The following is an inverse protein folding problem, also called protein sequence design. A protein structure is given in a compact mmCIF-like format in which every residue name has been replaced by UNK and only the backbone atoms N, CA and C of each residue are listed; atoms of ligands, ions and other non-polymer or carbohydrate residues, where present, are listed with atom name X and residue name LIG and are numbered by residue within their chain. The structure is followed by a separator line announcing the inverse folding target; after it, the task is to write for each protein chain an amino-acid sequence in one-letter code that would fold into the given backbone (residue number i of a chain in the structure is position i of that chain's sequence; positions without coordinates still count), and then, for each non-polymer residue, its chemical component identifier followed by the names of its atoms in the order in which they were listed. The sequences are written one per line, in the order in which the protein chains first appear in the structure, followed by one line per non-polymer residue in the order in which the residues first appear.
data_IF_635446638805
#
_entry.id   IF_635446638805
#
_cell.length_a   1.000
_cell.length_b   1.000
_cell.length_c   1.000
_cell.angle_alpha   90.00
_cell.angle_beta   90.00
_cell.angle_gamma   90.00
#
_symmetry.space_group_name_H-M   'P 1'
#
loop_
_entity.id
_entity.type
_entity.pdbx_description
1 polymer ?
#
# COMPACT_ATOMS: atom_id res chain seq x y z
N UNK A 1 -17.98 31.11 5.85
CA UNK A 1 -16.41 30.73 4.84
C UNK A 1 -16.67 29.31 4.05
N UNK A 2 -16.73 29.07 2.91
CA UNK A 2 -17.02 28.13 2.25
C UNK A 2 -16.39 27.33 2.58
N UNK A 3 -16.21 25.80 2.52
CA UNK A 3 -15.88 24.40 2.78
C UNK A 3 -15.17 24.09 1.20
N UNK A 4 -14.68 24.74 0.75
CA UNK A 4 -14.13 24.22 -1.00
C UNK A 4 -12.58 23.20 -0.84
N UNK A 5 -13.50 22.50 -1.20
CA UNK A 5 -12.46 21.30 -1.67
C UNK A 5 -10.79 21.14 -1.23
N UNK A 6 -10.41 20.64 -0.05
CA UNK A 6 -9.39 20.21 0.16
C UNK A 6 -9.50 18.95 -0.52
N UNK A 7 -8.45 18.93 -2.08
CA UNK A 7 -8.08 17.80 -3.05
C UNK A 7 -6.59 18.12 -3.01
N UNK A 8 -5.83 17.70 -1.86
CA UNK A 8 -4.11 17.54 -2.15
C UNK A 8 -4.19 16.11 -1.31
N UNK A 9 -4.47 15.37 -1.47
CA UNK A 9 -3.99 14.18 -0.82
C UNK A 9 -2.47 13.37 -1.27
N UNK A 10 -1.53 13.73 -0.58
CA UNK A 10 -0.54 13.31 -0.63
C UNK A 10 -0.19 11.81 -0.32
N UNK A 11 -1.04 10.67 -1.07
CA UNK A 11 -0.98 9.31 -0.49
C UNK A 11 0.02 8.72 -1.08
N UNK A 12 0.89 8.05 0.28
CA UNK A 12 1.56 6.92 -0.23
C UNK A 12 1.11 5.51 -1.04
N UNK A 13 0.53 6.13 -2.13
CA UNK A 13 -0.16 4.62 -3.03
C UNK A 13 1.14 4.03 -4.02
N UNK A 14 0.56 3.35 -5.02
CA UNK A 14 0.64 2.10 -4.94
C UNK A 14 1.91 1.61 -5.91
N UNK A 15 2.70 2.17 -6.51
CA UNK A 15 4.00 2.17 -6.98
C UNK A 15 4.83 2.52 -5.51
N UNK A 16 3.85 3.12 -4.56
CA UNK A 16 4.93 3.15 -3.48
C UNK A 16 5.91 4.23 -3.27
N UNK A 17 6.00 4.97 -4.41
CA UNK A 17 7.47 5.74 -4.08
C UNK A 17 6.41 6.85 -3.85
N UNK A 18 7.60 7.79 -2.47
CA UNK A 18 7.17 9.04 -2.28
C UNK A 18 6.84 10.34 -3.40
N UNK A 19 6.10 10.70 -2.88
CA UNK A 19 5.47 12.08 -3.60
C UNK A 19 6.76 12.47 -4.31
N UNK A 20 7.12 14.20 -4.61
CA UNK A 20 7.88 15.06 -4.45
C UNK A 20 7.83 15.99 -3.50
N UNK A 21 7.25 15.65 -2.14
CA UNK A 21 6.42 16.22 -0.98
C UNK A 21 7.33 17.87 -1.61
N UNK A 22 8.56 18.63 -1.97
CA UNK A 22 9.14 19.50 -1.99
C UNK A 22 8.59 20.53 -3.13
N UNK A 23 8.75 19.83 -4.37
CA UNK A 23 7.63 20.06 -5.67
C UNK A 23 6.28 20.53 -5.40
N UNK A 24 5.22 20.00 -4.33
CA UNK A 24 4.57 19.98 -4.09
C UNK A 24 4.53 21.28 -3.31
N UNK A 25 4.57 21.17 -2.21
CA UNK A 25 4.94 22.63 -1.18
C UNK A 25 5.14 23.61 -1.69
N UNK A 26 6.55 23.74 -2.97
CA UNK A 26 6.27 24.86 -4.07
C UNK A 26 5.03 25.46 -4.45
N UNK A 27 4.22 24.21 -5.18
CA UNK A 27 3.35 25.03 -5.94
C UNK A 27 2.33 25.00 -5.24
N UNK A 28 1.95 24.31 -3.85
CA UNK A 28 1.05 25.18 -2.89
C UNK A 28 1.38 26.40 -2.86
N UNK A 29 2.44 26.55 -2.11
CA UNK A 29 2.79 28.24 -1.51
C UNK A 29 2.48 29.31 -2.78
N UNK A 30 2.98 29.42 -3.92
CA UNK A 30 2.69 29.48 -5.38
C UNK A 30 1.38 30.03 -5.71
N UNK A 31 0.54 28.82 -5.15
CA UNK A 31 -1.36 28.90 -5.96
C UNK A 31 -2.26 29.01 -4.51
N UNK A 32 -1.55 29.22 -3.01
CA UNK A 32 -1.73 29.35 -2.03
C UNK A 32 -3.21 28.96 -1.47
N UNK A 33 -2.70 27.38 -2.22
CA UNK A 33 -3.61 25.96 -1.25
C UNK A 33 -3.12 25.60 -0.34
N UNK A 34 -3.79 25.25 0.50
CA UNK A 34 -3.27 24.27 1.86
C UNK A 34 -2.89 23.09 1.48
N UNK A 35 -1.44 22.51 2.12
CA UNK A 35 -1.25 21.33 1.89
C UNK A 35 -1.03 20.49 3.37
N UNK A 36 -1.94 19.35 3.05
CA UNK A 36 -1.59 17.92 3.98
C UNK A 36 -0.70 17.26 3.76
N UNK A 37 0.06 16.70 4.24
CA UNK A 37 0.62 16.05 3.93
C UNK A 37 0.46 14.09 4.65
N UNK A 38 -0.13 13.46 4.51
CA UNK A 38 0.23 11.97 4.75
C UNK A 38 0.94 10.89 5.07
N UNK A 39 1.74 11.07 5.99
CA UNK A 39 3.36 10.87 6.34
C UNK A 39 2.89 9.38 6.91
N UNK A 40 1.36 8.76 6.82
CA UNK A 40 1.41 7.58 7.66
C UNK A 40 2.49 6.87 8.33
N UNK A 41 3.15 6.11 7.08
CA UNK A 41 4.39 5.68 7.27
C UNK A 41 6.06 6.26 7.18
N UNK A 42 6.01 7.20 7.26
CA UNK A 42 7.45 7.78 6.80
C UNK A 42 8.35 8.11 7.95
N UNK A 43 7.70 8.11 9.60
CA UNK A 43 8.50 8.22 10.23
C UNK A 43 10.07 7.26 10.59
N UNK A 44 9.04 5.81 10.00
CA UNK A 44 10.11 4.82 10.08
C UNK A 44 11.53 4.74 9.26
N UNK A 45 11.43 6.18 8.03
CA UNK A 45 12.10 6.22 7.32
C UNK A 45 13.20 7.78 7.43
N UNK A 46 14.41 7.32 7.49
CA UNK A 46 15.17 8.77 8.28
C UNK A 46 15.16 9.73 6.42
N UNK A 47 15.46 9.14 5.51
CA UNK A 47 14.81 9.52 4.39
C UNK A 47 13.64 10.74 3.31
N UNK A 48 12.25 9.78 4.57
CA UNK A 48 11.56 10.62 4.31
C UNK A 48 11.04 11.58 4.95
N UNK A 49 11.69 11.74 6.64
CA UNK A 49 11.51 12.90 7.56
C UNK A 49 12.25 13.26 6.88
N UNK A 50 13.62 13.49 6.04
CA UNK A 50 14.53 14.53 5.53
C UNK A 50 13.46 15.06 4.88
N UNK A 51 12.87 14.82 3.58
CA UNK A 51 12.08 15.30 2.26
C UNK A 51 11.23 16.26 2.91
N UNK A 52 10.45 15.60 3.81
CA UNK A 52 9.42 16.13 4.80
C UNK A 52 9.64 17.63 5.14
N UNK A 53 11.06 17.87 5.59
CA UNK A 53 11.94 18.51 6.64
C UNK A 53 12.04 19.57 5.51
N UNK A 54 12.88 19.00 4.01
CA UNK A 54 12.84 20.39 3.16
C UNK A 54 11.54 20.76 2.85
N UNK A 55 10.38 19.92 2.68
CA UNK A 55 9.67 20.64 1.71
C UNK A 55 8.80 21.76 2.81
N UNK A 56 8.96 21.41 4.32
CA UNK A 56 8.44 22.56 5.15
C UNK A 56 9.28 23.68 4.76
N UNK A 57 10.73 23.55 4.41
CA UNK A 57 11.55 24.66 4.32
C UNK A 57 11.05 25.64 3.31
N UNK A 58 11.37 24.90 1.55
CA UNK A 58 10.89 25.78 0.78
C UNK A 58 9.42 25.38 0.13
N UNK A 59 8.33 25.18 0.63
CA UNK A 59 7.11 25.53 0.66
C UNK A 59 6.47 25.74 1.60
N UNK A 60 4.69 25.45 1.46
CA UNK A 60 3.51 25.43 1.98
C UNK A 60 3.26 24.22 2.27
N UNK A 61 3.42 23.88 3.67
CA UNK A 61 2.99 22.50 4.73
C UNK A 61 2.07 22.86 5.60
N UNK A 62 0.49 22.86 5.68
CA UNK A 62 0.24 23.00 7.16
C UNK A 62 -0.10 21.84 7.84
N UNK A 63 -0.13 21.09 7.30
CA UNK A 63 -0.08 19.72 8.50
C UNK A 63 0.58 18.22 7.87
N UNK A 64 1.03 17.59 8.60
CA UNK A 64 1.57 16.31 8.80
C UNK A 64 0.88 15.43 9.14
N UNK A 65 -0.18 14.21 9.04
CA UNK A 65 -0.56 13.22 9.92
C UNK A 65 0.32 11.80 9.77
N UNK A 66 0.16 11.56 10.74
CA UNK A 66 1.28 10.03 11.11
C UNK A 66 0.62 8.99 11.84
N UNK A 67 0.44 8.12 11.54
CA UNK A 67 0.05 6.99 11.99
C UNK A 67 1.01 6.51 13.34
N UNK A 68 0.36 5.97 14.61
CA UNK A 68 1.54 5.83 15.66
C UNK A 68 1.19 3.96 15.36
N UNK A 69 -0.02 3.43 15.18
CA UNK A 69 0.24 1.87 14.66
C UNK A 69 1.35 1.76 13.77
N UNK A 70 1.01 2.34 12.65
CA UNK A 70 2.32 1.87 11.59
C UNK A 70 4.27 2.42 12.01
N UNK A 71 4.28 3.30 12.77
CA UNK A 71 5.83 3.57 12.94
C UNK A 71 6.09 3.17 14.44
N UNK A 72 5.29 3.39 15.47
CA UNK A 72 5.73 2.99 17.14
C UNK A 72 5.44 1.80 17.68
N UNK A 73 5.02 0.88 17.38
CA UNK A 73 4.79 -0.35 17.68
C UNK A 73 3.40 -0.73 18.56
N UNK A 74 2.26 0.38 18.54
CA UNK A 74 1.21 0.02 19.61
C UNK A 74 0.27 -0.16 18.93
N UNK A 75 -0.99 0.08 19.69
CA UNK A 75 -1.86 -0.47 19.04
C UNK A 75 -3.01 0.55 18.23
N UNK A 76 -3.35 0.07 16.94
CA UNK A 76 -4.45 0.84 15.94
C UNK A 76 -4.99 1.91 16.59
N UNK A 77 -5.62 3.20 16.03
CA UNK A 77 -6.25 3.96 16.64
C UNK A 77 -5.61 5.15 16.92
N UNK A 78 -4.50 5.47 16.74
CA UNK A 78 -3.95 6.64 17.29
C UNK A 78 -3.27 7.84 15.78
N UNK A 79 -3.45 8.65 15.86
CA UNK A 79 -2.70 9.79 14.74
C UNK A 79 -1.43 10.74 15.53
N UNK A 80 -0.72 10.99 15.05
CA UNK A 80 -0.45 12.39 15.57
C UNK A 80 -0.02 13.29 14.28
N UNK A 81 -0.83 14.69 14.76
CA UNK A 81 -0.95 15.79 13.68
C UNK A 81 0.23 16.68 13.80
N UNK A 82 0.80 17.08 13.16
CA UNK A 82 1.71 17.98 13.61
C UNK A 82 1.97 18.77 12.65
N UNK A 83 2.20 20.36 12.79
CA UNK A 83 2.92 21.49 11.73
C UNK A 83 3.95 21.76 11.82
N UNK A 84 4.14 22.86 11.41
CA UNK A 84 5.49 24.17 11.03
C UNK A 84 4.69 25.08 12.02
N UNK A 85 3.62 25.18 11.82
CA UNK A 85 3.26 26.35 12.65
C UNK A 85 2.28 25.99 13.74
N UNK A 86 2.31 26.35 15.07
CA UNK A 86 1.73 25.90 16.23
C UNK A 86 0.26 26.38 16.19
N UNK A 87 0.38 27.53 15.61
CA UNK A 87 -1.23 28.41 15.53
C UNK A 87 -1.89 26.85 14.67
N UNK A 88 -1.72 26.39 13.81
CA UNK A 88 -2.49 25.15 12.69
C UNK A 88 -2.89 24.23 13.51
N UNK A 89 -1.71 23.51 15.20
CA UNK A 89 -2.15 22.59 15.51
C UNK A 89 -3.25 22.97 16.92
N UNK A 90 -3.26 24.14 17.34
CA UNK A 90 -4.28 24.60 17.92
C UNK A 90 -5.43 24.61 17.46
N UNK A 91 -5.23 25.24 16.19
CA UNK A 91 -7.02 25.36 15.39
C UNK A 91 -7.30 23.49 15.47
N UNK A 92 -6.71 23.16 14.81
CA UNK A 92 -7.25 21.68 14.75
C UNK A 92 -7.47 21.18 16.11
N UNK A 93 -6.96 21.42 16.92
CA UNK A 93 -7.67 21.00 18.31
C UNK A 93 -8.65 21.24 18.65
N UNK A 94 -8.81 22.75 18.43
CA UNK A 94 -10.40 23.39 18.61
C UNK A 94 -11.30 22.97 18.04
N UNK A 95 -11.31 22.39 17.00
CA UNK A 95 -12.16 21.60 15.73
C UNK A 95 -12.60 20.24 16.23
N UNK A 96 -11.77 19.94 17.32
CA UNK A 96 -11.82 18.57 17.66
C UNK A 96 -13.28 18.14 18.34
N UNK A 97 -14.15 17.62 18.38
CA UNK A 97 -15.31 17.41 18.63
C UNK A 97 -15.98 17.01 20.15
N UNK A 98 -15.12 17.69 20.91
CA UNK A 98 -14.98 16.98 22.58
C UNK A 98 -14.11 15.93 23.28
N UNK A 99 -15.10 14.62 23.69
CA UNK A 99 -14.30 13.12 24.17
C UNK A 99 -12.73 12.91 23.46
N UNK A 100 -12.09 12.73 23.86
CA UNK A 100 -11.00 12.36 23.38
C UNK A 100 -10.21 11.34 24.55
N UNK A 101 -9.88 9.69 23.83
CA UNK A 101 -9.53 9.01 24.39
C UNK A 101 -7.62 8.97 24.80
N UNK A 102 -7.17 9.16 25.98
CA UNK A 102 -5.51 8.93 26.59
C UNK A 102 -5.22 8.39 26.26
N UNK A 103 -5.63 6.90 25.60
CA UNK A 103 -5.19 5.46 25.69
C UNK A 103 -3.88 5.36 24.38
N UNK A 104 -4.31 6.38 22.85
CA UNK A 104 -3.45 6.59 22.26
C UNK A 104 -1.80 7.24 22.67
N UNK A 105 -2.42 8.36 23.30
CA UNK A 105 -1.20 8.91 24.09
C UNK A 105 -0.77 8.10 24.94
N UNK A 106 -1.23 7.69 26.19
CA UNK A 106 -0.50 6.46 27.09
C UNK A 106 0.70 5.58 26.18
N UNK A 107 0.22 4.43 25.25
CA UNK A 107 0.51 4.00 24.77
C UNK A 107 1.86 4.55 23.78
N UNK A 108 2.13 5.48 23.18
CA UNK A 108 2.89 5.83 22.69
C UNK A 108 4.03 6.06 23.69
N UNK A 109 3.40 6.81 24.70
CA UNK A 109 4.58 7.52 25.61
C UNK A 109 5.28 5.76 26.83
N UNK A 110 4.31 4.78 26.85
CA UNK A 110 4.51 3.65 27.69
C UNK A 110 5.56 3.25 26.74
N UNK A 111 5.50 3.23 25.31
CA UNK A 111 6.54 2.08 24.35
C UNK A 111 7.85 2.93 24.15
N UNK A 112 7.54 3.90 24.30
CA UNK A 112 8.82 5.35 23.90
C UNK A 112 9.58 4.93 25.19
N UNK A 113 9.03 5.05 26.35
CA UNK A 113 9.87 5.15 27.32
C UNK A 113 10.35 3.57 27.44
N UNK A 114 9.68 2.33 27.67
CA UNK A 114 10.12 1.13 27.88
C UNK A 114 11.23 1.08 26.70
N UNK A 115 11.18 1.62 25.08
CA UNK A 115 12.15 1.31 24.09
C UNK A 115 13.58 2.17 24.53
N UNK A 116 13.21 3.20 25.24
CA UNK A 116 14.42 4.40 25.05
C UNK A 116 14.81 4.59 23.80
N UNK A 117 15.81 5.95 23.30
CA UNK A 117 16.10 6.35 22.13
C UNK A 117 17.20 5.40 21.93
N UNK A 118 17.72 4.56 22.22
CA UNK A 118 18.63 3.72 22.05
C UNK A 118 18.12 2.23 20.92
N UNK A 119 16.85 1.56 21.90
CA UNK A 119 15.90 0.64 21.34
C UNK A 119 15.05 1.16 20.28
N UNK A 120 14.37 2.32 20.03
CA UNK A 120 13.91 2.36 18.95
C UNK A 120 14.98 3.00 17.87
N UNK A 121 16.63 3.83 17.94
CA UNK A 121 16.80 3.63 17.23
C UNK A 121 17.41 2.21 16.31
N UNK A 122 17.37 1.04 17.36
CA UNK A 122 18.23 0.01 17.46
C UNK A 122 17.14 -0.73 16.04
N UNK A 123 15.64 -0.41 16.21
CA UNK A 123 14.70 -0.85 15.45
C UNK A 123 14.74 -0.19 14.11
N UNK A 124 14.96 0.84 14.04
CA UNK A 124 15.22 1.37 13.01
C UNK A 124 16.46 1.24 11.97
N UNK A 125 17.04 1.28 12.61
CA UNK A 125 18.71 0.69 11.98
C UNK A 125 18.37 -0.60 11.45
N UNK A 126 17.78 -1.58 12.33
CA UNK A 126 17.68 -3.13 11.80
C UNK A 126 16.79 -3.57 10.53
N UNK A 127 15.59 -2.49 10.84
CA UNK A 127 14.90 -2.60 9.74
C UNK A 127 15.23 -2.29 8.15
N UNK A 128 16.19 -0.62 8.28
CA UNK A 128 16.85 -0.40 6.99
C UNK A 128 17.99 -1.48 6.87
N UNK A 129 18.98 -2.38 7.44
CA UNK A 129 19.63 -2.97 7.42
C UNK A 129 19.04 -4.77 6.43
N UNK A 130 17.94 -5.05 6.74
CA UNK A 130 17.20 -5.86 5.99
C UNK A 130 16.28 -5.84 4.66
N UNK A 131 16.22 -4.24 4.33
CA UNK A 131 15.70 -3.73 3.31
C UNK A 131 16.30 -4.28 2.21
N UNK A 132 17.66 -4.21 1.62
CA UNK A 132 18.10 -4.46 0.59
C UNK A 132 18.25 -5.65 0.27
N UNK A 133 18.47 -7.12 1.38
CA UNK A 133 18.48 -8.39 1.17
C UNK A 133 17.23 -9.02 1.32
N UNK A 134 16.12 -8.21 1.91
CA UNK A 134 15.11 -9.30 1.23
C UNK A 134 14.61 -8.48 0.11
N UNK A 135 14.51 -7.51 -0.34
CA UNK A 135 14.32 -6.90 -2.00
C UNK A 135 15.04 -7.97 -2.79
N UNK A 136 16.35 -8.31 -2.70
CA UNK A 136 16.94 -9.27 -3.49
C UNK A 136 16.27 -10.67 -3.64
N UNK A 137 15.95 -11.37 -2.73
CA UNK A 137 14.87 -12.37 -2.32
C UNK A 137 13.71 -12.17 -3.26
N UNK A 138 12.82 -11.20 -2.71
CA UNK A 138 11.50 -10.94 -3.41
C UNK A 138 11.66 -10.59 -4.49
N UNK A 139 12.78 -9.92 -5.79
CA UNK A 139 13.17 -10.25 -6.59
C UNK A 139 13.28 -11.26 -7.20
N UNK A 140 13.68 -12.24 -6.88
CA UNK A 140 14.24 -13.43 -7.49
C UNK A 140 12.73 -14.49 -7.36
N UNK A 141 12.44 -13.93 -6.56
CA UNK A 141 10.75 -15.03 -6.25
C UNK A 141 9.79 -14.48 -7.39
N UNK A 142 9.58 -13.44 -6.96
CA UNK A 142 9.18 -12.62 -8.23
C UNK A 142 9.03 -13.36 -9.75
N UNK A 143 10.59 -13.18 -10.13
CA UNK A 143 11.24 -13.50 -11.56
C UNK A 143 11.14 -15.26 -11.56
N UNK A 144 11.09 -16.06 -10.38
CA UNK A 144 10.30 -17.63 -10.58
C UNK A 144 9.13 -17.35 -10.86
N UNK A 145 8.10 -17.10 -10.90
CA UNK A 145 6.55 -16.84 -11.17
C UNK A 145 6.43 -16.18 -12.57
N UNK A 146 6.98 -15.39 -13.07
CA UNK A 146 6.81 -14.59 -14.11
C UNK A 146 5.95 -13.22 -13.88
N UNK A 147 6.72 -12.61 -12.39
CA UNK A 147 6.24 -11.21 -11.98
C UNK A 147 7.61 -10.48 -11.41
N UNK A 148 7.63 -9.17 -11.28
CA UNK A 148 8.81 -8.49 -11.22
C UNK A 148 8.15 -7.43 -10.10
N UNK A 149 9.28 -7.42 -9.50
CA UNK A 149 8.84 -6.20 -7.90
C UNK A 149 9.08 -4.61 -9.22
N UNK A 150 8.09 -3.78 -8.89
CA UNK A 150 8.29 -2.42 -9.54
C UNK A 150 9.24 -1.67 -8.79
N UNK A 151 9.42 -1.00 -9.28
CA UNK A 151 11.05 -0.35 -8.96
C UNK A 151 10.47 1.62 -8.55
N UNK A 152 10.85 1.56 -7.67
CA UNK A 152 10.61 2.15 -6.71
C UNK A 152 11.69 3.23 -5.70
N UNK A 153 12.73 3.91 -6.61
CA UNK A 153 14.13 4.04 -5.57
C UNK A 153 14.15 4.86 -4.87
N UNK A 154 12.89 5.91 -4.35
CA UNK A 154 13.15 6.76 -2.54
C UNK A 154 11.76 5.96 -1.66
N UNK A 155 11.56 4.92 -2.20
CA UNK A 155 10.95 3.76 -1.17
C UNK A 155 11.89 3.08 -0.45
N UNK A 156 11.86 3.09 0.87
CA UNK A 156 12.54 2.30 1.67
C UNK A 156 11.87 1.85 2.87
N UNK A 157 10.71 1.59 2.69
CA UNK A 157 9.37 0.78 3.76
C UNK A 157 8.88 -0.62 3.25
N UNK A 158 8.89 -0.01 1.76
CA UNK A 158 7.41 -1.60 1.10
C UNK A 158 8.30 -0.96 -0.42
N UNK A 159 7.66 -2.74 -1.04
CA UNK A 159 7.70 -3.31 -2.58
C UNK A 159 6.21 -3.54 -2.77
N UNK A 160 6.22 -3.03 -4.26
CA UNK A 160 5.10 -3.61 -5.10
C UNK A 160 5.85 -4.37 -5.87
N UNK A 161 4.66 -5.86 -5.81
CA UNK A 161 5.29 -6.94 -6.87
C UNK A 161 4.03 -6.95 -7.74
N UNK A 162 3.87 -7.63 -9.10
CA UNK A 162 2.76 -7.19 -10.20
C UNK A 162 2.26 -8.61 -10.06
N UNK A 163 0.85 -8.65 -10.68
CA UNK A 163 0.30 -9.97 -10.34
C UNK A 163 -0.15 -9.98 -12.36
N UNK A 164 0.85 -9.53 -12.87
CA UNK A 164 0.59 -9.59 -14.49
C UNK A 164 0.45 -10.77 -14.76
N UNK A 165 1.20 -11.48 -14.74
CA UNK A 165 0.99 -13.22 -15.44
C UNK A 165 -0.17 -13.90 -14.77
N UNK A 166 -0.31 -13.90 -13.29
CA UNK A 166 -1.60 -14.25 -12.56
C UNK A 166 -2.51 -13.74 -13.50
N UNK A 167 -3.01 -12.54 -13.80
CA UNK A 167 -3.73 -11.62 -14.34
C UNK A 167 -4.16 -12.32 -15.72
N UNK A 168 -2.90 -12.34 -16.71
CA UNK A 168 -2.82 -12.68 -18.01
C UNK A 168 -3.31 -14.31 -18.13
N UNK A 169 -3.16 -15.38 -17.04
CA UNK A 169 -3.71 -16.75 -17.38
C UNK A 169 -5.10 -16.66 -16.67
N UNK A 170 -5.77 -15.95 -15.51
CA UNK A 170 -6.74 -15.89 -15.04
C UNK A 170 -8.12 -14.91 -16.35
N UNK A 171 -7.42 -14.41 -16.66
CA UNK A 171 -8.35 -13.44 -18.47
C UNK A 171 -8.48 -14.89 -19.28
N UNK A 172 -7.06 -15.44 -19.89
CA UNK A 172 -7.01 -16.59 -20.53
C UNK A 172 -8.41 -17.59 -20.23
N UNK A 173 -7.94 -18.02 -18.74
CA UNK A 173 -9.06 -19.04 -18.18
C UNK A 173 -11.07 -18.61 -18.41
N UNK A 174 -10.76 -17.32 -18.23
CA UNK A 174 -12.36 -16.36 -18.24
C UNK A 174 -12.83 -16.47 -19.85
N UNK A 175 -11.77 -15.82 -20.96
CA UNK A 175 -12.09 -16.52 -21.97
C UNK A 175 -12.71 -17.97 -22.45
N UNK A 176 -11.97 -18.78 -21.84
CA UNK A 176 -12.34 -20.19 -22.02
C UNK A 176 -13.94 -20.76 -21.29
N UNK A 177 -13.83 -20.18 -20.08
CA UNK A 177 -15.43 -20.65 -19.41
C UNK A 177 -16.46 -19.40 -20.24
N UNK A 178 -16.16 -18.65 -21.04
CA UNK A 178 -17.07 -17.87 -22.31
C UNK A 178 -17.38 -16.54 -22.04
N UNK A 179 -16.28 -15.74 -21.45
CA UNK A 179 -16.52 -14.44 -21.50
C UNK A 179 -16.59 -13.58 -22.47
N UNK A 180 -17.93 -13.14 -22.49
CA UNK A 180 -18.12 -12.12 -23.65
C UNK A 180 -17.07 -11.40 -24.64
N UNK A 181 -16.34 -10.95 -24.45
CA UNK A 181 -15.63 -10.01 -24.70
C UNK A 181 -14.03 -9.83 -23.94
N UNK A 182 -12.82 -9.36 -24.17
CA UNK A 182 -11.43 -8.92 -23.92
C UNK A 182 -12.25 -8.20 -22.39
N UNK A 183 -12.58 -7.42 -22.57
CA UNK A 183 -12.34 -6.59 -21.32
C UNK A 183 -13.75 -7.21 -20.01
N UNK A 184 -14.48 -7.46 -20.73
CA UNK A 184 -15.34 -8.93 -19.32
C UNK A 184 -14.37 -9.55 -19.21
N UNK A 185 -13.67 -10.53 -20.04
CA UNK A 185 -12.58 -11.67 -19.17
C UNK A 185 -11.02 -10.63 -18.42
N UNK A 186 -10.74 -9.37 -18.54
CA UNK A 186 -10.35 -8.53 -18.03
C UNK A 186 -10.37 -8.67 -16.43
N UNK A 187 -12.30 -8.01 -16.73
CA UNK A 187 -12.63 -7.69 -15.02
C UNK A 187 -12.44 -9.18 -14.45
N UNK A 188 -13.00 -9.62 -14.95
CA UNK A 188 -13.76 -11.18 -13.90
C UNK A 188 -12.39 -12.16 -13.83
N UNK A 189 -11.04 -12.01 -14.40
CA UNK A 189 -9.50 -11.71 -14.20
C UNK A 189 -8.95 -10.72 -13.17
N UNK A 190 -9.18 -10.08 -12.93
CA UNK A 190 -9.36 -8.55 -12.05
C UNK A 190 -9.72 -9.29 -10.64
N UNK A 191 -10.92 -9.73 -10.22
CA UNK A 191 -11.57 -10.27 -9.73
C UNK A 191 -11.02 -11.68 -8.88
N UNK A 192 -10.86 -12.63 -9.88
CA UNK A 192 -9.63 -13.63 -9.52
C UNK A 192 -8.69 -13.16 -8.64
N UNK A 193 -7.68 -12.42 -9.19
CA UNK A 193 -6.03 -11.85 -8.98
C UNK A 193 -6.63 -11.03 -7.47
N UNK A 194 -7.72 -10.53 -7.28
CA UNK A 194 -7.77 -9.97 -5.60
C UNK A 194 -7.77 -11.24 -4.61
N UNK A 195 -8.80 -12.12 -4.87
CA UNK A 195 -8.63 -13.28 -4.30
C UNK A 195 -7.06 -13.89 -3.60
N UNK A 196 -5.87 -13.63 -4.39
CA UNK A 196 -4.75 -13.50 -3.84
C UNK A 196 -4.48 -12.97 -2.55
N UNK A 197 -4.87 -12.28 -2.24
CA UNK A 197 -4.82 -11.61 -0.87
C UNK A 197 -5.25 -12.15 -0.18
N UNK A 198 -6.98 -13.12 0.12
CA UNK A 198 -7.14 -13.82 0.47
C UNK A 198 -6.20 -15.02 0.80
N UNK A 199 -5.77 -15.50 0.10
CA UNK A 199 -5.01 -16.85 0.05
C UNK A 199 -3.45 -16.45 0.88
N UNK A 200 -2.70 -15.37 0.34
CA UNK A 200 -1.91 -15.32 1.74
C UNK A 200 -2.42 -14.42 2.92
N UNK A 201 -3.73 -14.22 3.34
CA UNK A 201 -3.99 -14.02 4.65
C UNK A 201 -4.23 -15.49 5.68
N UNK A 202 -4.88 -16.37 4.60
CA UNK A 202 -5.30 -17.39 4.79
C UNK A 202 -3.95 -18.54 5.50
N UNK A 203 -2.84 -17.97 4.99
CA UNK A 203 -1.86 -18.95 5.29
C UNK A 203 -0.91 -17.76 6.15
N UNK A 204 -1.53 -16.94 6.89
CA UNK A 204 -0.86 -16.24 7.83
C UNK A 204 -0.04 -14.98 7.39
N UNK A 205 -0.19 -14.79 6.38
CA UNK A 205 0.22 -13.14 5.89
C UNK A 205 -0.80 -11.98 5.70
N UNK A 206 -0.34 -11.33 6.85
CA UNK A 206 -1.22 -10.08 7.00
C UNK A 206 -0.73 -8.83 6.47
N UNK A 207 -0.94 -7.71 6.40
CA UNK A 207 -0.72 -5.99 5.94
C UNK A 207 -0.38 -6.17 4.63
N UNK A 208 -0.72 -7.23 3.74
CA UNK A 208 -0.22 -7.08 1.93
C UNK A 208 -1.49 -6.76 1.98
N UNK A 209 -1.72 -6.09 0.48
CA UNK A 209 -2.74 -5.49 -0.33
C UNK A 209 -2.57 -5.90 -1.53
N UNK A 210 -3.93 -6.63 -2.37
CA UNK A 210 -3.69 -6.37 -3.70
C UNK A 210 -4.30 -5.15 -4.31
N UNK A 211 -3.78 -5.19 -5.40
CA UNK A 211 -4.69 -3.90 -6.02
C UNK A 211 -5.29 -3.98 -7.49
N UNK A 212 -5.78 -4.15 -7.75
CA UNK A 212 -6.48 -4.61 -9.19
C UNK A 212 -7.11 -3.41 -9.79
N UNK A 213 -6.35 -3.06 -11.11
CA UNK A 213 -6.58 -2.13 -11.38
C UNK A 213 -8.09 -1.97 -12.03
N UNK A 214 -8.84 -0.72 -13.00
CA UNK A 214 -9.94 -0.58 -13.16
C UNK A 214 -10.83 -0.41 -12.63
N UNK A 215 -11.18 -0.90 -11.40
CA UNK A 215 -12.41 -0.58 -10.24
C UNK A 215 -12.57 0.81 -10.37
N UNK A 216 -14.08 1.02 -10.38
CA UNK A 216 -14.41 2.35 -10.28
C UNK A 216 -15.34 2.38 -9.28
N UNK A 217 -15.68 3.52 -7.95
CA UNK A 217 -16.76 4.02 -6.69
C UNK A 217 -17.00 4.98 -6.97
N UNK A 218 -18.27 5.33 -6.61
CA UNK A 218 -18.86 6.32 -6.82
C UNK A 218 -19.49 6.44 -5.01
N UNK A 219 -18.82 7.54 -4.58
CA UNK A 219 -19.11 8.36 -3.23
C UNK A 219 -20.07 9.17 -3.48
N UNK A 220 -21.39 9.40 -2.58
CA UNK A 220 -21.64 10.78 -3.25
C UNK A 220 -21.79 11.01 -4.66
N UNK A 221 -21.89 12.27 -4.63
CA UNK A 221 -21.92 12.16 -6.52
C UNK A 221 -20.94 12.09 -6.97
N UNK A 222 -19.90 11.92 -6.80
CA UNK A 222 -18.19 11.95 -7.18
C UNK A 222 -17.73 9.94 -7.57
N UNK A 223 -17.51 10.29 -9.38
CA UNK A 223 -17.08 9.09 -9.58
C UNK A 223 -15.57 9.01 -9.68
N UNK A 224 -15.09 7.55 -8.90
CA UNK A 224 -13.97 7.63 -8.50
C UNK A 224 -13.04 6.70 -9.49
N UNK A 225 -12.61 6.63 -10.84
CA UNK A 225 -11.89 5.47 -11.90
C UNK A 225 -10.43 5.65 -10.91
N UNK A 226 -10.19 4.26 -11.03
CA UNK A 226 -8.90 3.66 -10.75
C UNK A 226 -8.83 2.97 -9.27
N UNK A 227 -10.18 3.10 -8.94
CA UNK A 227 -10.37 3.33 -7.08
C UNK A 227 -9.46 2.19 -6.45
N UNK A 228 -8.97 2.88 -5.73
CA UNK A 228 -7.84 1.81 -4.65
C UNK A 228 -6.23 1.87 -5.52
N UNK A 229 -5.86 2.26 -6.94
CA UNK A 229 -5.00 2.30 -7.55
C UNK A 229 -4.18 3.92 -7.77
N UNK A 230 -2.89 3.74 -7.77
CA UNK A 230 -2.55 4.95 -8.08
C UNK A 230 -2.47 6.11 -9.20
N UNK A 231 -3.41 5.45 -10.06
CA UNK A 231 -3.79 6.47 -11.01
C UNK A 231 -4.82 5.61 -11.49
N UNK A 232 -6.03 6.51 -12.59
CA UNK A 232 -7.35 6.00 -12.92
C UNK A 232 -6.86 4.56 -13.88
N UNK A 233 -5.76 4.77 -15.07
CA UNK A 233 -5.62 3.70 -15.43
C UNK A 233 -3.97 2.94 -15.64
N UNK A 234 -3.55 2.27 -13.97
CA UNK A 234 -3.02 2.09 -13.87
C UNK A 234 -2.63 0.65 -14.18
N UNK A 235 -1.62 0.26 -15.52
CA UNK A 235 -1.43 -0.70 -16.10
C UNK A 235 -1.50 -2.38 -15.95
N UNK A 236 -1.08 -2.75 -14.36
CA UNK A 236 -1.22 -4.05 -13.88
C UNK A 236 -1.35 -3.93 -13.03
N UNK A 237 -2.33 -5.33 -12.61
CA UNK A 237 -2.80 -5.28 -11.16
C UNK A 237 -1.21 -6.05 -10.16
N UNK A 238 -1.19 -5.77 -8.75
CA UNK A 238 0.21 -6.17 -7.88
C UNK A 238 -0.64 -5.95 -6.66
N UNK A 239 0.37 -6.60 -5.58
CA UNK A 239 -0.02 -6.27 -4.57
C UNK A 239 1.45 -5.94 -3.61
N UNK A 240 1.46 -5.27 -2.49
CA UNK A 240 2.34 -5.26 -2.03
C UNK A 240 2.54 -5.18 -0.41
N UNK A 241 3.98 -5.28 -0.22
CA UNK A 241 4.73 -5.57 1.29
C UNK A 241 5.29 -5.00 1.74
N UNK A 242 5.35 -4.38 2.83
CA UNK A 242 6.16 -4.16 3.32
C UNK A 242 7.09 -4.37 4.98
N UNK A 243 8.44 -4.06 4.94
CA UNK A 243 9.19 -4.19 5.90
C UNK A 243 8.96 -3.88 7.20
N UNK A 244 8.59 -4.26 8.30
CA UNK A 244 8.09 -3.70 8.96
C UNK A 244 8.61 -3.95 10.47
N UNK A 245 8.88 -2.81 11.17
CA UNK A 245 9.56 -2.34 12.53
C UNK A 245 9.52 -3.46 13.60
N UNK A 246 10.64 -4.78 14.28
CA UNK A 246 10.40 -4.65 14.66
C UNK A 246 10.73 -6.74 14.33
N UNK A 247 10.49 -7.00 12.39
CA UNK A 247 10.58 -8.18 12.23
C UNK A 247 11.57 -8.37 12.16
N UNK A 248 11.81 -10.10 12.58
CA UNK A 248 12.88 -10.90 12.30
C UNK A 248 13.41 -10.95 10.68
N UNK A 249 14.68 -11.52 10.47
CA UNK A 249 15.14 -11.90 9.00
C UNK A 249 14.11 -13.12 9.01
N UNK A 250 14.22 -14.36 9.76
CA UNK A 250 13.41 -15.24 9.69
C UNK A 250 12.19 -15.42 8.98
N UNK A 251 11.17 -14.39 10.06
CA UNK A 251 9.70 -13.95 9.80
C UNK A 251 9.72 -13.56 8.06
N UNK A 252 10.78 -12.71 7.56
CA UNK A 252 10.79 -12.50 6.15
C UNK A 252 10.84 -13.70 5.05
N UNK A 253 11.77 -14.65 5.68
CA UNK A 253 12.29 -16.02 5.08
C UNK A 253 10.99 -16.98 5.03
N UNK A 254 10.29 -16.98 6.20
CA UNK A 254 8.96 -17.32 6.29
C UNK A 254 7.64 -17.17 5.23
N UNK A 255 7.60 -15.58 5.10
CA UNK A 255 7.15 -14.87 4.30
C UNK A 255 7.23 -15.32 2.70
N UNK A 256 8.26 -15.28 2.69
CA UNK A 256 8.96 -15.56 0.72
C UNK A 256 8.62 -17.18 0.80
N UNK A 257 8.43 -17.92 1.62
CA UNK A 257 7.98 -19.56 2.06
C UNK A 257 6.47 -19.65 1.26
N UNK A 258 5.66 -18.53 2.55
CA UNK A 258 4.02 -18.34 1.79
C UNK A 258 4.08 -18.23 0.90
N UNK A 259 4.36 -16.76 0.09
CA UNK A 259 4.30 -16.51 -1.13
C UNK A 259 4.43 -17.51 -2.36
N UNK A 260 5.50 -18.35 -1.91
CA UNK A 260 5.77 -19.08 -3.08
C UNK A 260 4.62 -20.05 -3.42
N UNK A 261 4.36 -20.70 -2.00
CA UNK A 261 2.88 -21.61 -2.02
C UNK A 261 1.73 -21.27 -2.30
N UNK A 262 1.75 -19.73 -2.27
CA UNK A 262 0.07 -19.10 -3.01
C UNK A 262 0.74 -19.05 -4.37
N UNK A 263 1.66 -18.65 -5.24
CA UNK A 263 1.86 -18.41 -6.45
C UNK A 263 1.60 -19.78 -6.94
N UNK A 264 2.04 -21.06 -6.51
CA UNK A 264 2.11 -22.37 -6.95
C UNK A 264 0.18 -22.78 -6.72
N UNK A 265 -0.38 -22.47 -5.91
CA UNK A 265 -1.55 -22.80 -5.45
C UNK A 265 -2.53 -21.78 -6.32
N UNK A 266 -2.15 -20.86 -6.73
CA UNK A 266 -2.56 -20.15 -7.41
C UNK A 266 -2.85 -19.92 -9.22
N UNK A 267 -2.07 -20.64 -9.75
CA UNK A 267 -1.55 -21.50 -10.85
C UNK A 267 -1.99 -22.57 -10.93
N UNK A 268 -2.36 -23.84 -9.75
CA UNK A 268 -2.71 -24.88 -10.33
C UNK A 268 -4.21 -24.48 -10.13
N UNK A 269 -4.60 -23.97 -9.27
CA UNK A 269 -6.29 -23.68 -9.59
C UNK A 269 -6.74 -23.15 -11.39
N UNK A 270 -6.28 -22.16 -11.74
CA UNK A 270 -6.40 -21.80 -13.10
C UNK A 270 -5.97 -22.87 -13.84
N UNK A 271 -4.98 -23.63 -13.68
CA UNK A 271 -4.82 -24.78 -14.37
C UNK A 271 -5.88 -25.46 -14.23
N UNK A 272 -6.16 -25.90 -12.82
CA UNK A 272 -7.79 -26.38 -13.31
C UNK A 272 -8.88 -26.43 -14.13
N UNK A 273 -9.04 -25.07 -13.74
CA UNK A 273 -10.18 -24.27 -14.35
C UNK A 273 -9.93 -24.47 -15.57
N UNK A 274 -8.71 -24.27 -16.34
CA UNK A 274 -8.69 -24.81 -17.75
C UNK A 274 -8.28 -25.36 -18.28
N UNK A 275 -8.52 -27.11 -17.78
CA UNK A 275 -8.72 -28.78 -17.80
C UNK A 275 -10.33 -28.68 -18.05
N UNK A 276 -11.08 -28.14 -17.10
CA UNK A 276 -12.38 -28.47 -16.79
C UNK A 276 -13.19 -27.79 -18.61
N UNK A 277 -12.82 -26.24 -18.12
CA UNK A 277 -13.27 -25.52 -19.47
C UNK A 277 -13.04 -26.33 -20.99
N UNK A 278 -12.36 -26.90 -21.05
CA UNK A 278 -11.63 -27.62 -22.27
C UNK A 278 -12.17 -28.97 -22.25
N UNK A 279 -12.72 -29.52 -20.96
CA UNK A 279 -13.65 -30.65 -21.50
C UNK A 279 -15.30 -30.62 -21.50
N UNK A 280 -15.38 -29.35 -20.91
CA UNK A 280 -17.00 -29.14 -20.74
C UNK A 280 -17.14 -28.05 -22.32
N UNK A 281 -16.07 -27.97 -23.25
CA UNK A 281 -16.03 -27.24 -24.79
C UNK A 281 -16.21 -28.46 -25.59
N UNK A 282 -15.57 -29.61 -25.38
CA UNK A 282 -15.58 -30.57 -26.24
C UNK A 282 -16.59 -31.63 -25.97
N UNK A 283 -17.22 -31.74 -24.81
CA UNK A 283 -18.69 -32.38 -24.69
C UNK A 283 -19.85 -31.79 -25.66
N UNK A 284 -20.37 -33.13 -26.60
CA UNK A 284 -21.27 -33.33 -27.73
C UNK A 284 -22.78 -32.31 -27.07
N UNK A 285 -22.91 -31.43 -27.60
CA UNK A 285 -24.23 -31.02 -27.69
C UNK A 285 -25.18 -31.50 -28.03
N UNK A 286 -26.01 -32.07 -26.79
CA UNK A 286 -27.12 -33.50 -27.15
C UNK A 286 -28.10 -32.13 -27.58
N UNK A 287 -28.64 -32.52 -28.70
CA UNK A 287 -29.59 -32.06 -29.34
C UNK A 287 -30.86 -32.69 -28.94
#
# INVERSE_FOLDING_TARGET
MSLQSWKFRTLFLPRRAPDDVAAVARLCAAREVAHVVNNAYGVQCARSSATLSRACRVGRVDLVVQSTDKNFLVPVGGAVVASPDAAMVAEVGRGYPGRASATPSQDLLVTLLGLGRRGWRGLLDGREALLDAFGAKLRALAAKHGERVLETPHNRISFGVTLERLAAAAAELQRAEGADDAAAARRLANDKVTKFGSMLFTRCVSGTRVVAPGKTQVIGPETFRGFGASADDYPVPYFTVAVALGVAPEELDDFLGRLDKTFLHFHKQIGKGMQTARQDAAAPTCA
#
